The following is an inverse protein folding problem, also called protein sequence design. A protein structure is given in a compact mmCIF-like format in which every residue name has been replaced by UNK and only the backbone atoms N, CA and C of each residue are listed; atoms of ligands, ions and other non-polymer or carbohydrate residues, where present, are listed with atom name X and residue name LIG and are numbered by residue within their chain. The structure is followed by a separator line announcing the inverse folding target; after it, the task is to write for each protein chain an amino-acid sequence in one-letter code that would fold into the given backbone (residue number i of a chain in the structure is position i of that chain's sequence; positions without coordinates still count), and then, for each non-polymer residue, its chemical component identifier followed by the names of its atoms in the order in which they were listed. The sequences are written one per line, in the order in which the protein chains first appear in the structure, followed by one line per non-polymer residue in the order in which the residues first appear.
data_IF_639305299501
#
_entry.id   IF_639305299501
#
_cell.length_a   1.000
_cell.length_b   1.000
_cell.length_c   1.000
_cell.angle_alpha   90.00
_cell.angle_beta   90.00
_cell.angle_gamma   90.00
#
_symmetry.space_group_name_H-M   'P 1'
#
loop_
_entity.id
_entity.type
_entity.pdbx_description
1 polymer ?
#
# COMPACT_ATOMS: atom_id res chain seq x y z
N UNK A 1 0.46 38.74 11.66
CA UNK A 1 0.67 38.81 10.34
C UNK A 1 1.91 37.86 10.11
N UNK A 2 1.57 36.54 9.72
CA UNK A 2 2.77 35.12 9.72
C UNK A 2 3.04 35.65 8.37
N UNK A 3 4.63 35.88 8.60
CA UNK A 3 5.54 36.40 7.40
C UNK A 3 5.34 35.40 5.94
N UNK A 4 4.67 35.99 5.24
CA UNK A 4 5.35 34.88 3.78
C UNK A 4 6.34 34.55 3.96
N UNK A 5 6.93 32.89 3.99
CA UNK A 5 7.93 32.53 4.29
C UNK A 5 8.71 32.54 2.37
N UNK A 6 9.78 32.66 2.47
CA UNK A 6 9.97 32.85 0.81
C UNK A 6 10.12 30.91 0.69
N UNK A 7 9.35 30.76 -0.70
CA UNK A 7 9.22 29.46 -1.42
C UNK A 7 10.68 28.43 -1.32
N UNK A 8 11.51 29.15 -1.35
CA UNK A 8 12.88 28.25 -1.53
C UNK A 8 13.59 28.14 0.23
N UNK A 9 12.73 28.38 1.44
CA UNK A 9 12.84 27.69 2.21
C UNK A 9 13.11 26.51 2.57
N UNK A 10 14.20 26.05 2.97
CA UNK A 10 14.46 25.03 3.33
C UNK A 10 13.90 24.18 4.25
N UNK A 11 12.98 23.20 4.19
CA UNK A 11 12.07 23.05 5.39
C UNK A 11 12.88 21.41 6.39
N UNK A 12 12.71 21.35 7.92
CA UNK A 12 13.05 20.60 8.27
C UNK A 12 11.71 19.64 8.65
N UNK A 13 11.55 18.48 8.11
CA UNK A 13 10.40 17.64 8.20
C UNK A 13 10.71 16.27 8.73
N UNK A 14 9.52 16.12 9.62
CA UNK A 14 9.82 14.70 10.47
C UNK A 14 8.32 14.03 10.17
N UNK A 15 8.63 12.56 9.17
CA UNK A 15 8.20 11.77 9.41
C UNK A 15 7.79 10.75 9.88
N UNK A 16 6.69 9.98 10.21
CA UNK A 16 6.29 9.01 11.06
C UNK A 16 5.19 8.24 10.50
N UNK A 17 6.33 6.71 10.26
CA UNK A 17 5.84 5.49 9.83
C UNK A 17 6.20 4.08 10.81
N UNK A 18 4.69 3.63 10.93
CA UNK A 18 5.70 2.06 11.45
C UNK A 18 6.28 1.17 10.69
N UNK A 19 5.93 1.11 9.42
CA UNK A 19 6.99 0.46 8.01
C UNK A 19 7.57 1.39 7.64
N UNK A 20 9.00 1.86 7.86
CA UNK A 20 10.07 2.62 6.62
C UNK A 20 10.79 1.63 5.82
N UNK A 21 10.74 1.26 4.87
CA UNK A 21 12.04 0.27 4.29
C UNK A 21 12.83 1.43 3.68
N UNK A 22 14.03 1.16 3.92
CA UNK A 22 14.93 2.00 3.09
C UNK A 22 15.42 1.25 2.05
N UNK A 23 15.89 -0.23 2.03
CA UNK A 23 16.47 -0.63 0.64
C UNK A 23 15.04 -1.15 -0.23
N UNK A 24 15.49 -1.29 -1.43
CA UNK A 24 14.49 -1.79 -2.36
C UNK A 24 14.34 -0.81 -3.31
N UNK A 25 13.37 -1.45 -4.75
CA UNK A 25 12.96 -0.77 -5.33
C UNK A 25 11.25 -0.23 -5.13
N UNK A 26 10.70 0.57 -5.73
CA UNK A 26 9.68 1.46 -5.31
C UNK A 26 8.82 0.22 -4.50
N UNK A 27 8.23 -0.61 -5.17
CA UNK A 27 7.08 -1.54 -5.02
C UNK A 27 7.47 -2.19 -3.61
N UNK A 28 8.98 -2.13 -2.99
CA UNK A 28 9.28 -2.91 -1.36
C UNK A 28 9.09 -1.76 -0.36
N UNK A 29 9.37 -0.50 -0.95
CA UNK A 29 9.92 1.08 -0.39
C UNK A 29 8.63 1.74 0.45
N UNK A 30 7.09 1.25 0.06
CA UNK A 30 6.69 1.66 -0.24
C UNK A 30 6.41 3.15 -1.06
N UNK A 31 5.61 4.17 -0.53
CA UNK A 31 5.54 5.75 -1.18
C UNK A 31 6.19 6.51 -0.60
N UNK A 32 6.47 6.01 1.14
CA UNK A 32 7.32 7.14 1.80
C UNK A 32 8.65 7.20 1.09
N UNK A 33 9.61 6.38 1.32
CA UNK A 33 10.50 6.34 1.04
C UNK A 33 11.04 7.14 -0.47
N UNK A 34 10.16 7.37 -1.31
CA UNK A 34 10.73 7.30 -2.80
C UNK A 34 10.34 9.69 -1.94
N UNK A 35 9.13 9.71 -1.35
CA UNK A 35 8.58 11.18 -0.79
C UNK A 35 9.98 11.56 0.05
N UNK A 36 10.62 11.07 1.19
CA UNK A 36 11.43 11.32 1.74
C UNK A 36 12.68 11.47 1.32
N UNK A 37 13.42 10.58 0.55
CA UNK A 37 14.70 10.74 -0.64
C UNK A 37 14.56 11.79 -1.65
N UNK A 38 13.63 12.27 -2.38
CA UNK A 38 12.92 13.03 -3.20
C UNK A 38 13.07 14.68 -1.99
N UNK A 39 12.52 14.86 -1.50
CA UNK A 39 12.62 16.31 -0.44
C UNK A 39 13.90 16.16 -0.15
N UNK A 40 14.67 15.03 0.23
CA UNK A 40 15.98 15.35 0.99
C UNK A 40 17.21 15.44 -0.47
N UNK A 41 16.42 15.64 -1.31
CA UNK A 41 17.14 15.60 -2.94
C UNK A 41 17.31 17.60 -2.98
N UNK A 42 15.98 17.56 -2.78
CA UNK A 42 15.29 18.90 -2.85
C UNK A 42 16.18 20.11 -1.80
N UNK A 43 16.48 19.58 -0.74
CA UNK A 43 17.61 20.04 -0.38
C UNK A 43 16.98 20.71 1.59
N UNK A 44 15.83 19.47 1.65
CA UNK A 44 15.26 19.95 2.52
C UNK A 44 15.53 18.60 3.85
N UNK A 45 15.51 19.05 5.12
CA UNK A 45 16.04 17.77 6.27
C UNK A 45 14.86 17.50 6.34
N UNK A 46 15.62 15.93 5.91
CA UNK A 46 14.30 14.73 6.36
C UNK A 46 14.82 14.01 7.44
N UNK A 47 13.86 13.66 8.71
CA UNK A 47 14.33 12.88 9.50
C UNK A 47 13.18 11.98 9.36
N UNK A 48 13.23 10.33 9.80
CA UNK A 48 12.08 9.35 9.79
C UNK A 48 12.53 8.96 10.91
N UNK A 49 11.13 8.52 11.64
CA UNK A 49 11.02 8.09 12.82
C UNK A 49 10.12 6.41 12.85
N UNK A 50 10.73 5.13 12.57
CA UNK A 50 9.90 4.28 12.33
C UNK A 50 10.09 3.10 13.39
N UNK A 51 9.29 2.03 13.20
CA UNK A 51 9.13 1.15 14.63
C UNK A 51 10.80 0.20 14.11
N UNK A 52 10.46 -1.21 13.13
CA UNK A 52 11.32 -1.71 13.00
C UNK A 52 12.37 -1.49 11.72
N UNK A 53 13.76 -1.90 12.18
CA UNK A 53 15.07 -1.94 10.69
C UNK A 53 14.80 -2.98 9.81
N UNK A 54 14.93 -2.61 8.62
CA UNK A 54 15.03 -3.95 7.68
C UNK A 54 16.45 -4.45 7.54
N UNK A 55 17.39 -3.95 8.47
CA UNK A 55 18.58 -3.90 8.29
C UNK A 55 19.15 -4.07 9.85
N UNK A 56 18.41 -4.22 11.18
CA UNK A 56 18.67 -4.37 12.14
C UNK A 56 19.83 -3.51 13.09
N UNK A 57 19.41 -2.33 12.48
CA UNK A 57 20.45 -0.89 12.55
C UNK A 57 19.30 0.11 13.18
N UNK A 58 19.39 0.61 14.44
CA UNK A 58 19.05 1.81 15.07
C UNK A 58 18.57 2.92 14.28
N UNK A 59 19.78 3.47 13.87
CA UNK A 59 19.80 4.45 12.91
C UNK A 59 20.81 4.33 11.66
N UNK A 60 20.10 4.79 10.70
CA UNK A 60 20.23 4.56 9.15
C UNK A 60 20.47 6.65 8.51
N UNK A 61 21.34 6.20 7.71
CA UNK A 61 21.46 7.61 6.76
C UNK A 61 21.54 7.35 5.82
N UNK A 62 20.83 7.58 4.87
CA UNK A 62 20.90 7.17 3.66
C UNK A 62 20.52 8.28 2.99
N UNK A 63 21.14 8.62 1.24
CA UNK A 63 20.50 9.50 0.56
C UNK A 63 19.97 10.89 1.17
N UNK A 64 21.14 11.60 2.22
CA UNK A 64 20.27 12.72 2.62
C UNK A 64 19.35 12.60 3.52
N UNK A 65 18.29 10.98 3.96
CA UNK A 65 17.39 10.66 5.27
C UNK A 65 18.00 10.44 6.21
N UNK A 66 17.57 10.65 7.36
CA UNK A 66 18.41 10.13 8.49
C UNK A 66 17.20 9.35 9.19
N UNK A 67 16.80 7.87 9.65
CA UNK A 67 16.04 7.19 10.14
C UNK A 67 16.40 6.87 11.26
N UNK A 68 15.60 6.81 12.13
CA UNK A 68 15.64 5.93 13.75
C UNK A 68 14.66 5.06 13.61
N UNK A 69 15.09 3.78 14.36
CA UNK A 69 14.31 2.75 14.43
C UNK A 69 14.05 2.18 15.88
N UNK A 70 13.17 2.61 16.06
CA UNK A 70 12.82 2.13 17.57
C UNK A 70 12.71 0.80 18.65
N UNK A 71 12.44 -0.10 17.61
CA UNK A 71 12.62 -1.46 18.60
C UNK A 71 13.82 -2.05 18.48
N UNK A 72 14.75 -2.10 17.67
CA UNK A 72 15.65 -2.83 17.31
C UNK A 72 16.52 -2.47 17.89
N UNK A 73 16.57 -1.22 18.59
CA UNK A 73 18.21 -0.65 18.94
C UNK A 73 17.75 0.42 19.92
N UNK A 74 16.60 0.36 20.75
CA UNK A 74 16.77 1.24 21.75
C UNK A 74 15.73 0.32 22.73
N UNK A 75 16.20 -0.06 23.81
CA UNK A 75 15.95 -1.61 24.41
C UNK A 75 14.93 -1.07 25.77
N UNK A 76 15.24 0.54 26.29
CA UNK A 76 14.46 1.07 26.84
C UNK A 76 12.82 1.58 26.23
N UNK A 77 12.57 1.41 24.99
CA UNK A 77 11.07 1.74 24.38
C UNK A 77 11.02 0.70 23.53
N UNK A 78 11.63 -0.36 23.47
CA UNK A 78 11.08 -1.80 23.06
C UNK A 78 9.45 -2.81 23.42
N UNK A 79 9.13 -1.97 24.27
CA UNK A 79 7.83 -2.46 25.64
C UNK A 79 6.61 -1.71 25.50
N UNK A 80 7.22 -0.12 24.35
CA UNK A 80 6.08 1.19 24.68
C UNK A 80 5.68 0.45 23.88
N UNK A 81 4.01 1.21 23.31
CA UNK A 81 3.13 1.26 22.50
C UNK A 81 4.19 2.39 20.99
N UNK A 82 3.81 1.78 19.43
CA UNK A 82 4.96 3.01 18.85
C UNK A 82 4.66 4.40 18.82
N UNK A 83 3.69 4.83 19.12
CA UNK A 83 3.12 5.69 19.26
C UNK A 83 3.78 6.72 20.38
N UNK A 84 3.94 6.02 21.70
CA UNK A 84 4.23 6.47 22.57
C UNK A 84 6.27 6.44 22.68
N UNK A 85 6.89 5.19 22.11
CA UNK A 85 8.12 5.56 21.89
C UNK A 85 8.24 6.42 20.52
N UNK A 86 7.89 6.89 19.32
CA UNK A 86 7.82 7.67 18.38
C UNK A 86 7.76 9.06 19.05
N UNK A 87 6.49 9.35 19.80
CA UNK A 87 6.70 10.74 20.62
C UNK A 87 7.73 10.94 21.64
N UNK A 88 8.75 10.18 21.98
CA UNK A 88 9.37 10.42 22.68
C UNK A 88 11.00 10.76 22.26
N UNK A 89 11.14 10.11 20.96
CA UNK A 89 12.20 10.76 20.40
C UNK A 89 11.81 11.83 19.79
N UNK A 90 10.46 11.68 18.92
CA UNK A 90 10.47 13.43 18.32
C UNK A 90 10.81 13.93 19.17
N UNK A 91 10.19 14.16 20.49
CA UNK A 91 10.41 15.31 21.77
C UNK A 91 11.81 15.70 21.93
N UNK A 92 12.63 14.40 21.54
CA UNK A 92 14.54 14.70 21.73
C UNK A 92 14.70 15.53 20.16
N UNK A 93 14.42 14.91 19.20
CA UNK A 93 14.63 15.54 18.08
C UNK A 93 14.08 17.28 17.80
N UNK A 94 13.34 17.16 18.10
CA UNK A 94 12.43 18.71 18.04
C UNK A 94 12.90 19.86 18.99
N UNK A 95 13.38 19.07 20.49
CA UNK A 95 13.82 20.24 21.26
C UNK A 95 15.43 20.42 21.31
N UNK A 96 16.06 19.69 20.39
CA UNK A 96 17.67 19.66 19.64
C UNK A 96 17.49 21.03 19.21
N UNK A 97 16.74 20.55 17.78
CA UNK A 97 16.36 21.31 16.37
C UNK A 97 15.26 21.39 16.11
N UNK A 98 14.32 22.29 15.95
CA UNK A 98 12.70 21.90 15.56
C UNK A 98 12.49 21.90 14.21
N UNK A 99 11.33 21.03 14.50
CA UNK A 99 10.78 20.82 12.90
C UNK A 99 9.63 21.65 12.52
N UNK A 100 9.88 21.93 11.40
CA UNK A 100 8.61 22.87 10.52
C UNK A 100 7.24 22.21 10.39
N UNK A 101 8.21 20.59 9.80
CA UNK A 101 6.60 19.55 9.34
C UNK A 101 6.28 18.18 10.00
N UNK A 102 5.78 18.20 11.03
CA UNK A 102 5.50 16.46 11.15
C UNK A 102 4.47 16.23 10.13
N UNK A 103 4.88 14.76 9.31
CA UNK A 103 3.89 14.55 8.66
C UNK A 103 4.06 12.61 9.29
N UNK A 104 2.51 12.34 9.31
CA UNK A 104 2.38 10.88 9.84
C UNK A 104 1.85 10.13 8.95
N UNK A 105 2.39 9.04 8.52
CA UNK A 105 1.64 7.83 8.42
C UNK A 105 0.25 7.29 9.28
N UNK A 106 -1.18 7.56 8.48
CA UNK A 106 -2.13 7.39 9.50
C UNK A 106 -2.09 7.63 11.06
N UNK A 107 -2.27 6.84 12.04
CA UNK A 107 -2.79 7.35 13.53
C UNK A 107 -1.02 7.49 14.44
N UNK A 108 -0.09 6.82 13.16
CA UNK A 108 1.32 6.98 13.85
C UNK A 108 2.30 8.16 14.51
N UNK A 109 1.78 9.12 13.96
CA UNK A 109 2.14 10.59 14.16
C UNK A 109 0.90 11.52 15.52
N UNK A 110 -0.62 11.10 15.61
CA UNK A 110 -1.44 11.58 16.18
C UNK A 110 -1.05 11.58 17.93
N UNK A 111 -0.45 10.90 18.37
CA UNK A 111 0.12 11.37 19.71
C UNK A 111 1.27 13.00 19.77
N UNK A 112 1.88 13.18 18.90
CA UNK A 112 2.42 13.89 18.53
C UNK A 112 2.00 15.47 17.98
N UNK A 113 0.78 15.20 17.01
CA UNK A 113 0.32 15.97 16.39
C UNK A 113 -1.00 17.04 17.14
N UNK A 114 -1.16 15.65 18.34
CA UNK A 114 -2.37 16.10 19.41
C UNK A 114 -1.87 17.33 20.11
N UNK A 115 -0.55 17.58 20.41
CA UNK A 115 -0.11 18.31 21.18
C UNK A 115 1.09 18.80 20.62
N UNK A 116 0.77 19.71 19.34
CA UNK A 116 1.16 20.92 18.10
C UNK A 116 1.74 21.87 18.89
N UNK A 117 0.26 22.13 19.56
CA UNK A 117 0.29 24.02 20.21
C UNK A 117 1.47 24.13 20.96
N UNK A 118 1.82 22.72 22.64
CA UNK A 118 2.32 22.77 23.22
C UNK A 118 3.98 22.41 22.54
N UNK A 119 3.91 22.27 21.63
CA UNK A 119 5.36 21.72 20.97
C UNK A 119 6.08 22.85 20.02
N UNK A 120 4.88 23.64 20.31
CA UNK A 120 5.01 24.70 18.59
C UNK A 120 5.12 24.49 17.60
N UNK A 121 4.96 23.18 17.05
CA UNK A 121 5.06 22.60 15.93
C UNK A 121 4.03 23.43 14.58
N UNK A 122 4.61 23.66 13.67
CA UNK A 122 4.08 24.92 12.71
C UNK A 122 2.92 24.16 11.62
N UNK A 123 3.22 23.03 11.26
CA UNK A 123 2.62 22.01 10.58
C UNK A 123 2.70 20.13 10.81
N UNK A 124 1.51 20.33 10.95
CA UNK A 124 0.95 18.54 11.08
C UNK A 124 0.33 17.85 9.93
N UNK A 125 0.56 17.33 8.97
CA UNK A 125 0.03 17.04 8.10
C UNK A 125 -0.07 15.16 8.44
N UNK A 126 -0.97 14.54 7.87
CA UNK A 126 -1.32 13.09 7.55
C UNK A 126 -1.29 12.39 6.22
N UNK A 127 -0.87 11.50 6.06
CA UNK A 127 -1.19 10.49 4.85
C UNK A 127 -2.22 9.37 5.79
N UNK A 128 -3.73 9.38 4.81
CA UNK A 128 -4.69 9.16 5.18
C UNK A 128 -5.17 8.01 4.45
N UNK A 129 -4.57 6.60 4.53
CA UNK A 129 -4.76 5.34 3.62
C UNK A 129 -5.91 4.89 3.61
N UNK A 130 -6.43 4.53 5.11
CA UNK A 130 -7.59 3.73 5.01
C UNK A 130 -8.20 4.81 6.22
N UNK A 131 -9.71 4.67 6.63
CA UNK A 131 -10.67 5.03 7.57
C UNK A 131 -10.93 3.68 8.01
N UNK A 132 -11.54 4.14 9.39
CA UNK A 132 -12.40 3.33 9.90
C UNK A 132 -14.29 2.98 9.00
N UNK A 133 -14.40 3.88 8.52
CA UNK A 133 -15.45 4.14 7.60
C UNK A 133 -15.06 3.42 6.44
N UNK A 134 -14.15 3.70 6.13
CA UNK A 134 -13.81 2.89 4.59
C UNK A 134 -13.83 1.33 4.78
N UNK A 135 -13.38 1.14 5.83
CA UNK A 135 -13.07 -0.41 6.47
C UNK A 135 -14.30 -0.77 6.34
N UNK A 136 -15.55 -0.04 7.14
CA UNK A 136 -16.78 -0.71 7.44
C UNK A 136 -17.39 -1.08 6.17
N UNK A 137 -17.55 -0.39 4.75
CA UNK A 137 -17.52 -0.42 3.81
C UNK A 137 -17.19 -1.71 2.97
N UNK A 138 -15.89 -1.78 3.46
CA UNK A 138 -15.26 -3.00 2.65
C UNK A 138 -15.88 -4.22 3.61
N UNK A 139 -16.11 -4.30 4.50
CA UNK A 139 -16.91 -5.48 5.33
C UNK A 139 -18.22 -5.70 4.81
N UNK A 140 -19.08 -4.69 4.48
CA UNK A 140 -20.27 -4.63 3.66
C UNK A 140 -20.42 -4.77 2.44
N UNK A 141 -19.50 -4.84 1.75
CA UNK A 141 -19.29 -5.33 0.50
C UNK A 141 -18.79 -6.96 0.09
N UNK A 142 -18.14 -7.30 1.22
CA UNK A 142 -17.86 -9.06 1.05
C UNK A 142 -19.06 -10.15 0.57
N UNK A 143 -18.66 -10.59 -0.42
CA UNK A 143 -19.43 -11.86 -0.72
C UNK A 143 -19.76 -12.48 0.39
N UNK A 144 -20.95 -13.31 0.39
CA UNK A 144 -21.34 -14.01 1.58
C UNK A 144 -21.62 -15.67 1.09
N UNK A 145 -20.80 -16.56 1.90
CA UNK A 145 -21.31 -17.78 1.33
C UNK A 145 -23.05 -18.51 2.06
N UNK A 146 -23.08 -17.99 3.22
CA UNK A 146 -23.84 -18.53 4.50
C UNK A 146 -24.44 -17.93 5.25
N UNK A 147 -25.29 -18.04 5.37
CA UNK A 147 -26.62 -17.13 6.68
C UNK A 147 -25.38 -16.76 8.19
N UNK A 148 -24.85 -17.64 8.70
CA UNK A 148 -23.81 -17.83 9.46
C UNK A 148 -23.04 -16.92 9.38
N UNK A 149 -22.36 -17.13 7.81
CA UNK A 149 -21.22 -15.61 7.41
C UNK A 149 -21.99 -14.10 7.72
N UNK A 150 -22.87 -14.17 7.26
CA UNK A 150 -23.92 -12.66 7.45
C UNK A 150 -24.27 -12.04 8.64
N UNK A 151 -24.62 -13.35 9.72
CA UNK A 151 -24.55 -13.03 11.19
C UNK A 151 -23.68 -12.32 11.40
N UNK A 152 -22.40 -13.15 11.61
CA UNK A 152 -21.17 -12.41 11.71
C UNK A 152 -20.62 -10.94 11.33
N UNK A 153 -20.83 -10.84 10.07
CA UNK A 153 -20.76 -9.84 9.38
C UNK A 153 -21.52 -8.68 9.85
N UNK A 154 -22.80 -8.67 9.99
CA UNK A 154 -23.58 -7.72 11.09
C UNK A 154 -23.34 -7.39 12.24
N UNK A 155 -22.50 -8.60 13.43
CA UNK A 155 -22.12 -8.01 14.29
C UNK A 155 -21.00 -6.95 14.32
N UNK A 156 -19.73 -7.45 13.43
CA UNK A 156 -19.01 -6.60 13.27
C UNK A 156 -19.15 -5.12 12.53
N UNK A 157 -20.05 -5.41 12.05
CA UNK A 157 -20.40 -4.43 11.32
C UNK A 157 -20.97 -2.99 12.38
N UNK A 158 -21.54 -3.53 13.27
CA UNK A 158 -21.97 -2.94 14.26
C UNK A 158 -21.30 -2.31 15.12
N UNK A 159 -20.61 -3.42 15.75
CA UNK A 159 -19.03 -2.92 16.77
C UNK A 159 -18.07 -1.66 15.82
N UNK A 160 -17.76 -1.83 14.91
CA UNK A 160 -17.17 -1.31 14.29
C UNK A 160 -17.41 0.52 13.49
N UNK A 161 -18.49 0.39 13.68
CA UNK A 161 -19.59 1.63 13.44
C UNK A 161 -19.89 2.30 14.75
N UNK A 162 -20.09 1.58 15.73
CA UNK A 162 -19.74 2.31 16.76
C UNK A 162 -18.73 2.47 17.48
N UNK A 163 -17.43 2.33 16.71
CA UNK A 163 -16.17 2.40 17.20
C UNK A 163 -15.90 3.59 16.34
N UNK A 164 -16.16 3.74 14.94
CA UNK A 164 -15.68 4.36 14.03
C UNK A 164 -16.29 6.12 14.45
N UNK A 165 -18.23 6.44 14.70
CA UNK A 165 -18.70 7.35 15.34
C UNK A 165 -18.57 7.42 16.43
N UNK A 166 -17.51 7.17 17.46
CA UNK A 166 -17.14 7.12 18.72
C UNK A 166 -15.76 7.90 18.69
N UNK A 167 -14.86 7.98 17.47
CA UNK A 167 -13.92 8.85 17.75
C UNK A 167 -12.35 8.91 17.02
N UNK A 168 -12.19 7.50 16.66
CA UNK A 168 -10.71 7.58 15.80
C UNK A 168 -10.00 8.45 15.20
N UNK A 169 -10.76 8.31 13.75
CA UNK A 169 -10.36 9.20 12.64
C UNK A 169 -10.77 10.46 12.56
N UNK A 170 -12.15 11.09 13.44
CA UNK A 170 -12.72 12.58 13.46
C UNK A 170 -11.48 12.89 14.57
N UNK A 171 -10.52 12.34 15.75
CA UNK A 171 -9.74 13.03 16.33
C UNK A 171 -8.47 13.02 15.85
N UNK A 172 -8.06 12.35 15.25
CA UNK A 172 -6.91 12.47 13.82
C UNK A 172 -7.04 13.74 12.97
N UNK A 173 -7.84 13.48 12.35
CA UNK A 173 -8.29 14.72 11.49
C UNK A 173 -8.67 16.04 12.37
N UNK A 174 -9.16 16.61 13.50
CA UNK A 174 -8.97 17.93 14.15
C UNK A 174 -7.84 18.00 14.12
N UNK A 175 -6.77 17.05 14.34
CA UNK A 175 -5.01 17.71 14.68
C UNK A 175 -4.61 18.04 13.47
N UNK A 176 -4.89 17.50 12.35
CA UNK A 176 -4.65 17.52 11.06
C UNK A 176 -4.28 19.33 10.48
N UNK A 177 -3.36 19.83 10.06
CA UNK A 177 -3.59 21.12 9.07
C UNK A 177 -3.75 20.47 7.90
N UNK A 178 -3.17 19.54 7.13
CA UNK A 178 -3.72 18.71 5.88
C UNK A 178 -3.53 17.45 6.27
N UNK A 179 -4.41 16.94 5.30
CA UNK A 179 -4.75 15.21 5.13
C UNK A 179 -4.18 15.21 3.40
N UNK A 180 -3.09 14.40 3.09
CA UNK A 180 -2.43 13.62 1.80
C UNK A 180 -3.90 12.43 1.65
N UNK A 181 -4.21 12.34 0.34
CA UNK A 181 -4.90 11.38 -0.18
C UNK A 181 -4.48 11.19 -1.40
N UNK A 182 -4.45 9.40 -1.86
CA UNK A 182 -3.82 9.18 -3.16
C UNK A 182 -4.99 9.28 -4.26
N UNK A 183 -6.09 9.56 -3.74
CA UNK A 183 -7.36 9.79 -5.21
C UNK A 183 -8.44 10.62 -5.21
N UNK A 184 -8.94 11.15 -5.95
CA UNK A 184 -9.88 12.04 -5.69
C UNK A 184 -11.47 11.51 -4.78
N UNK A 185 -11.67 10.04 -4.94
CA UNK A 185 -12.38 9.21 -4.40
C UNK A 185 -12.15 9.68 -3.04
N UNK A 186 -11.26 9.23 -2.51
CA UNK A 186 -10.36 8.97 -1.32
C UNK A 186 -10.84 10.63 -0.67
N UNK A 187 -10.69 11.80 -1.47
CA UNK A 187 -11.08 13.06 -1.31
C UNK A 187 -12.63 13.21 -1.22
N UNK A 188 -13.78 13.05 -2.04
CA UNK A 188 -14.82 13.33 -1.41
C UNK A 188 -15.54 12.01 -0.55
N UNK A 189 -14.61 10.77 -0.31
CA UNK A 189 -14.84 10.21 0.40
C UNK A 189 -14.61 10.49 2.18
N UNK A 190 -13.80 11.49 2.81
CA UNK A 190 -13.48 12.53 3.83
C UNK A 190 -14.57 13.52 3.80
N UNK A 191 -14.80 14.56 2.90
CA UNK A 191 -15.80 15.49 2.92
C UNK A 191 -17.34 14.44 3.24
N UNK A 192 -17.40 13.60 2.76
CA UNK A 192 -18.80 13.34 2.70
C UNK A 192 -19.18 12.68 3.98
N UNK A 193 -18.23 11.51 4.54
CA UNK A 193 -18.46 10.61 5.73
C UNK A 193 -17.95 11.45 6.95
N UNK A 194 -16.91 12.20 6.51
CA UNK A 194 -16.11 12.92 8.37
C UNK A 194 -16.58 14.56 8.15
N UNK A 195 -17.04 15.36 7.01
CA UNK A 195 -17.37 16.65 7.24
C UNK A 195 -15.69 17.33 6.87
N UNK A 196 -14.58 16.79 6.22
CA UNK A 196 -13.33 17.46 6.38
C UNK A 196 -13.14 18.07 5.56
N UNK A 197 -13.19 19.86 5.57
CA UNK A 197 -12.49 20.40 4.54
C UNK A 197 -11.98 20.05 3.35
N UNK A 198 -12.57 20.25 2.27
CA UNK A 198 -11.77 20.02 1.00
C UNK A 198 -10.37 20.92 0.93
N UNK A 199 -10.38 22.42 1.30
CA UNK A 199 -9.26 22.74 1.03
C UNK A 199 -8.41 22.35 2.05
N UNK A 200 -8.26 21.32 2.84
CA UNK A 200 -7.03 20.59 3.60
C UNK A 200 -6.88 19.35 3.18
N UNK A 201 -7.60 19.18 2.08
CA UNK A 201 -7.06 17.90 1.68
C UNK A 201 -6.53 18.21 0.12
N UNK A 202 -5.12 17.34 -0.10
CA UNK A 202 -4.39 17.29 -0.79
C UNK A 202 -3.83 16.10 -1.65
N UNK A 203 -4.33 15.88 -2.83
CA UNK A 203 -4.03 14.70 -3.45
C UNK A 203 -2.94 14.44 -4.22
N UNK A 204 -1.94 13.25 -3.39
CA UNK A 204 -0.66 13.26 -3.57
C UNK A 204 -0.98 11.46 -4.20
N UNK A 205 -1.12 11.43 -5.70
CA UNK A 205 -0.91 10.12 -6.21
C UNK A 205 0.25 9.16 -5.87
N UNK A 206 0.45 8.18 -5.63
CA UNK A 206 1.53 6.99 -5.92
C UNK A 206 2.21 7.34 -6.81
N UNK A 207 3.66 7.53 -6.68
CA UNK A 207 4.88 7.76 -7.45
C UNK A 207 5.29 6.49 -7.55
N UNK A 208 5.95 5.83 -9.09
CA UNK A 208 7.34 4.88 -9.50
C UNK A 208 8.28 5.72 -10.24
N UNK A 209 9.01 5.26 -10.13
CA UNK A 209 10.11 5.30 -10.83
C UNK A 209 10.29 4.28 -11.91
N UNK A 210 9.84 4.54 -13.17
CA UNK A 210 9.73 3.90 -14.22
C UNK A 210 11.14 3.60 -15.61
N UNK A 211 11.95 4.13 -14.51
CA UNK A 211 13.33 3.99 -15.26
C UNK A 211 14.30 2.62 -15.01
N UNK A 212 13.78 1.71 -14.11
CA UNK A 212 14.28 0.86 -13.76
C UNK A 212 13.79 -0.61 -14.54
N UNK A 213 12.26 -0.57 -15.40
CA UNK A 213 11.51 -1.31 -15.69
C UNK A 213 11.76 -2.07 -16.61
N UNK A 214 12.94 -1.28 -17.72
CA UNK A 214 12.68 -1.27 -18.71
C UNK A 214 14.24 -2.65 -19.19
N UNK A 215 14.79 -2.82 -18.51
CA UNK A 215 15.47 -4.42 -17.64
C UNK A 215 14.73 -5.79 -17.81
N UNK A 216 14.82 -6.71 -18.57
CA UNK A 216 14.11 -7.72 -18.47
C UNK A 216 15.36 -9.08 -18.80
N UNK A 217 16.18 -9.35 -18.06
CA UNK A 217 17.16 -10.03 -18.81
C UNK A 217 17.02 -11.51 -18.39
N UNK A 218 16.03 -12.03 -17.31
CA UNK A 218 15.92 -13.71 -17.05
C UNK A 218 14.75 -14.07 -16.82
N UNK A 219 13.66 -13.82 -17.63
CA UNK A 219 12.07 -14.25 -17.66
C UNK A 219 12.10 -15.67 -17.89
N UNK A 220 13.26 -16.05 -18.88
CA UNK A 220 13.46 -17.41 -19.02
C UNK A 220 14.11 -18.31 -18.26
N UNK A 221 14.81 -17.76 -17.43
CA UNK A 221 15.85 -18.89 -15.79
C UNK A 221 14.74 -18.75 -15.06
N UNK A 222 13.93 -17.66 -14.75
CA UNK A 222 12.88 -17.59 -13.65
C UNK A 222 11.51 -18.68 -13.74
N UNK A 223 11.39 -18.65 -14.83
CA UNK A 223 10.17 -19.87 -15.79
C UNK A 223 10.84 -21.66 -15.48
N UNK A 224 12.33 -21.71 -16.03
CA UNK A 224 12.63 -23.17 -15.71
C UNK A 224 13.01 -23.46 -14.89
N UNK A 225 13.79 -22.61 -13.44
CA UNK A 225 14.10 -22.76 -12.00
C UNK A 225 12.91 -23.07 -11.47
N UNK A 226 11.70 -22.64 -11.99
CA UNK A 226 10.01 -22.92 -11.11
C UNK A 226 9.47 -23.76 -11.81
N UNK A 227 10.06 -24.58 -12.91
CA UNK A 227 9.77 -25.85 -13.65
C UNK A 227 8.45 -25.45 -13.95
N UNK A 228 8.40 -24.06 -14.89
CA UNK A 228 6.79 -23.62 -15.70
C UNK A 228 6.67 -23.84 -16.93
N UNK A 229 6.13 -24.01 -17.75
CA UNK A 229 6.48 -24.53 -18.98
C UNK A 229 6.44 -23.04 -19.80
N UNK A 230 7.48 -23.03 -21.06
CA UNK A 230 7.23 -21.93 -22.12
C UNK A 230 5.71 -21.87 -22.39
N UNK A 231 5.62 -20.46 -22.40
CA UNK A 231 3.60 -20.30 -23.45
C UNK A 231 2.82 -20.49 -22.06
N UNK A 232 3.16 -21.57 -20.74
CA UNK A 232 2.13 -21.21 -19.84
C UNK A 232 1.79 -19.94 -19.35
N UNK A 233 0.74 -19.71 -19.08
CA UNK A 233 -0.17 -18.26 -18.64
C UNK A 233 0.43 -18.38 -17.14
N UNK A 234 0.46 -17.42 -16.23
CA UNK A 234 0.94 -16.90 -15.14
C UNK A 234 0.20 -15.90 -14.39
N UNK A 235 -0.69 -16.35 -13.25
CA UNK A 235 -1.32 -15.21 -12.19
C UNK A 235 -0.18 -15.31 -11.09
N UNK A 236 0.03 -13.88 -10.85
CA UNK A 236 1.07 -13.34 -10.08
C UNK A 236 0.12 -12.75 -8.71
N UNK A 237 0.08 -13.30 -7.90
CA UNK A 237 0.23 -12.34 -5.86
C UNK A 237 0.87 -12.18 -5.59
N UNK A 238 0.86 -11.14 -4.45
CA UNK A 238 2.15 -10.97 -3.59
C UNK A 238 1.46 -10.91 -2.49
N UNK A 239 1.29 -11.29 -1.32
CA UNK A 239 0.81 -11.48 0.14
C UNK A 239 1.49 -11.33 1.12
N UNK A 240 1.12 -10.61 2.22
CA UNK A 240 1.84 -10.95 4.00
C UNK A 240 1.40 -12.22 4.34
N UNK A 241 0.54 -12.82 4.13
CA UNK A 241 -0.42 -13.96 4.54
C UNK A 241 -1.01 -14.15 6.19
N UNK A 242 -1.07 -12.74 6.18
CA UNK A 242 -2.01 -12.48 7.39
C UNK A 242 -3.45 -12.77 7.40
N UNK A 243 -3.77 -12.85 6.34
CA UNK A 243 -5.64 -13.26 6.11
C UNK A 243 -5.48 -14.78 5.56
N UNK A 244 -4.83 -16.01 5.63
CA UNK A 244 -4.95 -17.23 5.25
C UNK A 244 -5.66 -17.14 4.26
N UNK A 245 -7.47 -16.73 4.33
CA UNK A 245 -8.76 -17.07 3.82
C UNK A 245 -8.63 -16.07 2.94
N UNK A 246 -8.28 -15.18 2.26
CA UNK A 246 -7.80 -14.63 1.54
C UNK A 246 -7.61 -15.26 -0.08
N UNK A 247 -6.30 -16.34 0.46
CA UNK A 247 -5.74 -16.89 -0.38
C UNK A 247 -6.56 -18.09 -0.82
N UNK A 248 -7.11 -18.85 0.80
CA UNK A 248 -7.85 -20.14 0.38
C UNK A 248 -9.05 -19.89 -0.58
N UNK A 249 -9.31 -18.22 -0.24
CA UNK A 249 -10.36 -18.09 -1.72
C UNK A 249 -9.75 -18.27 -3.24
N UNK A 250 -8.43 -17.79 -3.38
CA UNK A 250 -8.24 -17.47 -4.77
C UNK A 250 -7.62 -19.27 -5.39
N UNK A 251 -6.87 -19.64 -4.20
CA UNK A 251 -6.81 -20.90 -4.28
C UNK A 251 -7.94 -21.88 -4.93
N UNK A 252 -9.27 -21.61 -4.60
CA UNK A 252 -10.22 -22.33 -4.78
C UNK A 252 -11.22 -21.90 -6.23
N UNK A 253 -10.90 -20.87 -6.41
CA UNK A 253 -10.85 -19.50 -7.95
C UNK A 253 -9.89 -21.02 -8.51
N UNK A 254 -8.70 -20.72 -8.33
CA UNK A 254 -7.76 -21.19 -9.39
C UNK A 254 -7.82 -22.58 -9.79
N UNK A 255 -8.20 -23.46 -8.78
CA UNK A 255 -8.64 -25.38 -8.90
C UNK A 255 -9.61 -25.33 -10.21
N UNK A 256 -10.86 -24.20 -10.32
CA UNK A 256 -11.67 -24.34 -11.56
C UNK A 256 -10.69 -23.87 -12.71
N UNK A 257 -9.95 -22.61 -12.41
CA UNK A 257 -9.01 -22.51 -13.97
C UNK A 257 -8.34 -23.66 -14.53
N UNK A 258 -7.70 -24.47 -13.28
CA UNK A 258 -6.44 -25.18 -13.62
C UNK A 258 -7.41 -26.41 -14.24
N UNK A 259 -8.70 -26.42 -13.95
CA UNK A 259 -9.06 -27.98 -14.86
C UNK A 259 -9.72 -27.58 -16.21
N UNK A 260 -9.96 -25.95 -16.52
CA UNK A 260 -10.37 -24.72 -17.69
C UNK A 260 -9.54 -25.10 -18.66
N UNK A 261 -8.23 -24.47 -18.00
CA UNK A 261 -6.88 -24.10 -18.73
C UNK A 261 -6.20 -24.72 -18.31
N UNK A 262 -5.61 -25.94 -18.74
CA UNK A 262 -4.24 -26.41 -17.76
C UNK A 262 -3.02 -25.97 -17.89
N UNK A 263 -2.79 -25.23 -18.50
CA UNK A 263 -1.51 -25.00 -19.16
C UNK A 263 -1.49 -23.55 -18.38
N UNK A 264 -1.86 -22.61 -16.97
CA UNK A 264 -2.17 -21.89 -16.29
C UNK A 264 -1.55 -22.51 -14.50
N UNK A 265 -0.31 -21.40 -14.19
CA UNK A 265 0.32 -21.26 -13.31
C UNK A 265 -0.56 -20.33 -12.02
N UNK A 266 -0.22 -20.87 -10.60
CA UNK A 266 -0.21 -19.61 -9.56
C UNK A 266 1.00 -19.15 -8.91
N UNK A 267 1.06 -18.46 -8.89
CA UNK A 267 2.95 -17.95 -7.98
C UNK A 267 2.06 -16.93 -7.14
N UNK A 268 2.35 -17.16 -5.46
CA UNK A 268 1.84 -17.15 -4.13
C UNK A 268 3.22 -16.53 -3.46
N UNK A 269 3.68 -15.34 -3.99
CA UNK A 269 4.93 -14.20 -3.38
C UNK A 269 4.29 -14.09 -1.89
N UNK A 270 5.41 -14.11 -1.05
CA UNK A 270 5.64 -13.72 0.50
C UNK A 270 5.81 -14.68 1.17
N UNK A 271 5.23 -14.35 2.68
CA UNK A 271 6.08 -14.87 3.53
C UNK A 271 5.00 -14.54 5.00
N UNK A 272 4.47 -15.34 5.83
CA UNK A 272 3.23 -14.75 7.11
C UNK A 272 2.93 -15.96 7.72
N UNK A 273 2.14 -15.53 8.87
CA UNK A 273 1.61 -16.69 10.09
C UNK A 273 0.42 -17.69 9.12
N UNK A 274 -0.29 -17.09 8.08
CA UNK A 274 -0.78 -18.10 7.13
C UNK A 274 -0.04 -19.39 6.28
N UNK A 275 1.73 -19.34 6.19
CA UNK A 275 2.19 -20.09 5.35
C UNK A 275 1.57 -21.13 4.89
N UNK A 276 1.49 -21.80 6.59
CA UNK A 276 0.83 -23.55 6.54
C UNK A 276 0.04 -23.80 6.25
N UNK A 277 -1.18 -22.95 6.66
CA UNK A 277 -2.52 -23.10 6.31
C UNK A 277 -3.12 -22.66 4.69
N UNK A 278 -2.24 -21.83 3.82
CA UNK A 278 -2.65 -22.19 2.49
C UNK A 278 -2.03 -23.14 1.78
N UNK A 279 -0.46 -23.70 2.70
CA UNK A 279 0.09 -24.70 1.66
C UNK A 279 -0.92 -25.99 2.05
N UNK A 280 -1.42 -26.37 2.82
CA UNK A 280 -2.56 -27.33 3.27
C UNK A 280 -3.33 -27.59 2.18
N UNK A 281 -4.44 -26.06 2.48
CA UNK A 281 -5.47 -26.07 1.22
C UNK A 281 -4.80 -26.59 -0.22
N UNK A 282 -3.56 -25.23 -0.50
CA UNK A 282 -3.20 -25.83 -1.77
C UNK A 282 -3.04 -27.28 -2.04
N UNK A 283 -2.53 -28.28 -1.42
CA UNK A 283 -2.34 -29.77 -1.19
C UNK A 283 -3.84 -30.22 -1.23
N UNK A 284 -4.55 -30.14 -0.83
CA UNK A 284 -6.06 -30.42 -0.25
C UNK A 284 -6.82 -30.67 -1.98
N UNK A 285 -6.40 -29.25 -2.70
CA UNK A 285 -6.94 -29.06 -3.79
C UNK A 285 -6.53 -29.78 -4.64
N UNK A 286 -5.27 -30.86 -4.68
CA UNK A 286 -4.44 -31.30 -5.45
C UNK A 286 -3.60 -29.96 -6.56
N UNK A 287 -3.36 -29.23 -6.08
CA UNK A 287 -2.43 -27.84 -6.84
C UNK A 287 -1.02 -27.65 -6.47
N UNK A 288 -0.68 -28.43 -6.28
CA UNK A 288 0.71 -28.98 -5.73
C UNK A 288 1.89 -29.09 -7.17
N UNK A 289 1.75 -29.14 -8.15
CA UNK A 289 1.94 -28.85 -9.55
C UNK A 289 2.16 -27.77 -10.13
N UNK A 290 0.57 -27.03 -10.03
CA UNK A 290 0.39 -25.75 -10.57
C UNK A 290 0.33 -24.64 -10.04
N UNK A 291 0.57 -24.70 -8.28
CA UNK A 291 0.71 -23.34 -7.48
C UNK A 291 2.34 -23.52 -7.23
N UNK A 292 3.04 -22.14 -7.00
CA UNK A 292 4.19 -22.10 -6.71
C UNK A 292 4.29 -20.93 -5.67
N UNK A 293 4.45 -21.41 -4.35
CA UNK A 293 4.64 -20.35 -3.34
C UNK A 293 6.37 -20.27 -3.08
N UNK A 294 6.87 -19.08 -3.39
CA UNK A 294 7.76 -18.62 -3.68
C UNK A 294 9.27 -18.19 -2.47
N UNK A 295 8.13 -17.73 -1.43
CA UNK A 295 8.66 -17.47 -0.05
C UNK A 295 8.10 -15.41 -0.15
N UNK A 296 9.13 -14.66 1.00
CA UNK A 296 9.18 -13.75 0.42
C UNK A 296 10.40 -13.65 -0.60
N UNK A 297 10.05 -12.85 -1.52
CA UNK A 297 10.85 -12.48 -2.80
C UNK A 297 12.13 -10.70 -2.31
N UNK A 298 13.17 -11.12 -2.66
CA UNK A 298 13.68 -9.95 -2.62
C UNK A 298 12.97 -8.95 -3.96
N UNK A 299 13.61 -7.47 -3.80
CA UNK A 299 13.37 -6.21 -4.20
C UNK A 299 13.23 -6.60 -5.79
N UNK A 300 14.67 -6.63 -6.03
CA UNK A 300 15.08 -7.41 -7.21
C UNK A 300 14.36 -8.25 -8.37
N UNK A 301 13.75 -9.27 -7.60
CA UNK A 301 12.43 -10.56 -7.82
C UNK A 301 11.69 -9.98 -8.20
N UNK A 302 10.68 -9.00 -7.50
CA UNK A 302 9.70 -8.67 -7.23
C UNK A 302 9.19 -8.18 -8.86
N UNK A 303 10.40 -6.98 -9.61
CA UNK A 303 9.82 -7.17 -11.25
C UNK A 303 9.98 -7.89 -11.95
N UNK A 304 11.13 -9.01 -11.74
CA UNK A 304 11.17 -10.17 -12.76
C UNK A 304 9.70 -11.08 -12.65
N UNK A 305 9.16 -11.63 -11.19
CA UNK A 305 8.32 -12.49 -11.19
C UNK A 305 6.79 -11.41 -12.05
N UNK A 306 6.23 -10.00 -12.15
CA UNK A 306 5.92 -9.56 -12.76
C UNK A 306 6.11 -9.41 -14.42
N UNK A 307 7.42 -9.49 -14.48
CA UNK A 307 7.55 -9.54 -15.97
C UNK A 307 7.39 -10.57 -16.62
N UNK A 308 7.39 -11.77 -16.39
CA UNK A 308 6.50 -13.02 -16.66
C UNK A 308 5.61 -13.39 -16.63
N UNK A 309 4.41 -12.88 -15.50
CA UNK A 309 3.32 -12.92 -15.57
C UNK A 309 2.22 -12.41 -16.67
N UNK A 310 1.04 -12.84 -16.71
CA UNK A 310 0.26 -12.59 -17.11
C UNK A 310 -1.15 -11.32 -16.39
N UNK A 311 -0.92 -11.57 -15.52
CA UNK A 311 -2.08 -11.25 -14.30
C UNK A 311 -1.54 -10.92 -13.04
N UNK A 312 -1.72 -9.88 -12.61
CA UNK A 312 -1.53 -9.51 -11.03
C UNK A 312 -2.33 -9.63 -10.40
N UNK A 313 -2.83 -10.10 -9.51
CA UNK A 313 -3.81 -10.40 -8.45
C UNK A 313 -3.64 -10.23 -7.08
N UNK A 314 -4.45 -9.13 -7.07
CA UNK A 314 -4.65 -8.71 -5.29
C UNK A 314 -6.01 -8.45 -4.96
N UNK A 315 -6.79 -10.13 -4.29
CA UNK A 315 -7.84 -10.23 -3.35
C UNK A 315 -8.20 -9.93 -2.01
N UNK A 316 -7.42 -8.90 -1.67
CA UNK A 316 -7.07 -8.67 -0.24
C UNK A 316 -8.83 -8.11 0.64
N UNK A 317 -9.05 -8.50 1.17
CA UNK A 317 -10.18 -7.99 1.93
C UNK A 317 -10.06 -6.62 2.79
N UNK A 318 -8.45 -6.37 3.06
CA UNK A 318 -8.22 -5.16 4.22
C UNK A 318 -8.19 -3.83 3.27
N UNK A 319 -8.32 -2.91 3.71
CA UNK A 319 -7.73 -1.69 3.97
C UNK A 319 -6.32 -1.13 3.57
N UNK A 320 -5.64 -2.26 4.59
CA UNK A 320 -4.13 -2.56 4.53
C UNK A 320 -3.78 -3.60 3.37
N UNK A 321 -4.58 -4.08 2.77
CA UNK A 321 -4.00 -5.05 1.79
C UNK A 321 -3.61 -4.59 0.54
N UNK A 322 -3.41 -3.49 0.83
CA UNK A 322 -2.90 -2.49 -1.04
C UNK A 322 -1.48 -2.65 -0.99
N UNK A 323 -0.61 -3.52 -2.09
CA UNK A 323 0.36 -4.17 -2.33
C UNK A 323 0.95 -3.25 -3.22
N UNK A 324 2.20 -2.42 -3.37
CA UNK A 324 2.52 -1.27 -4.22
C UNK A 324 3.51 -1.68 -5.50
N UNK A 325 3.60 -3.34 -5.32
CA UNK A 325 3.90 -3.88 -7.16
C UNK A 325 2.88 -3.84 -8.02
N UNK A 326 1.19 -3.49 -7.72
CA UNK A 326 0.10 -3.14 -8.55
C UNK A 326 0.41 -2.33 -9.46
N UNK A 327 1.20 -1.11 -9.11
CA UNK A 327 1.24 -0.14 -10.13
C UNK A 327 2.94 -0.23 -10.58
N UNK A 328 3.90 -1.24 -10.43
CA UNK A 328 5.15 -1.64 -11.35
C UNK A 328 4.19 -2.31 -12.38
N UNK A 329 3.31 -3.65 -12.08
CA UNK A 329 2.34 -4.83 -13.05
C UNK A 329 1.80 -3.59 -14.10
N UNK A 330 1.16 -3.02 -13.32
CA UNK A 330 0.35 -1.59 -14.78
C UNK A 330 1.21 -1.15 -15.65
N UNK A 331 2.84 -0.59 -14.82
CA UNK A 331 3.88 -0.49 -15.52
C UNK A 331 4.29 -1.18 -16.30
N UNK A 332 4.67 -2.55 -16.39
CA UNK A 332 5.09 -3.68 -16.98
C UNK A 332 3.47 -3.94 -18.01
N UNK A 333 2.44 -3.45 -17.88
CA UNK A 333 1.56 -3.46 -19.19
C UNK A 333 0.51 -5.05 -18.69
N UNK A 334 0.36 -5.24 -17.28
CA UNK A 334 0.28 -6.60 -17.13
C UNK A 334 -1.49 -6.08 -16.45
N UNK A 335 -2.18 -7.53 -16.53
CA UNK A 335 -4.02 -7.13 -16.36
C UNK A 335 -3.68 -7.20 -15.00
N UNK A 336 -4.09 -5.94 -14.46
CA UNK A 336 -4.93 -6.21 -12.88
C UNK A 336 -5.91 -6.98 -12.51
N UNK A 337 -5.78 -7.93 -11.90
CA UNK A 337 -7.52 -8.17 -10.70
C UNK A 337 -7.28 -7.51 -9.13
N UNK A 338 -8.23 -6.42 -8.96
CA UNK A 338 -8.02 -6.25 -7.26
C UNK A 338 -9.57 -6.41 -7.05
N UNK A 339 -9.39 -6.68 -5.47
CA UNK A 339 -10.15 -6.39 -4.70
C UNK A 339 -11.11 -4.60 -4.92
N UNK A 340 -12.65 -4.65 -4.59
CA UNK A 340 -13.03 -3.30 -4.61
C UNK A 340 -13.03 -2.93 -3.54
N UNK A 341 -12.04 -2.64 -2.65
CA UNK A 341 -11.26 -2.49 -0.78
C UNK A 341 -10.95 -1.25 -1.55
N UNK A 342 -11.10 -0.12 -0.68
CA UNK A 342 -9.87 0.72 -0.62
C UNK A 342 -8.63 0.67 0.01
N UNK A 343 -7.35 0.84 -0.55
CA UNK A 343 -7.61 1.81 -1.63
C UNK A 343 -6.95 0.61 -2.94
N UNK A 344 -7.26 -0.39 -3.13
CA UNK A 344 -6.65 -0.72 -4.41
C UNK A 344 -7.91 -0.46 -5.48
N UNK A 345 -8.93 -0.58 -5.18
CA UNK A 345 -10.26 0.60 -5.84
C UNK A 345 -9.68 1.73 -6.71
N UNK A 346 -9.27 2.13 -5.71
CA UNK A 346 -9.16 3.77 -6.48
C UNK A 346 -7.96 3.43 -7.62
N UNK A 347 -7.06 2.34 -7.69
CA UNK A 347 -6.26 2.63 -8.75
C UNK A 347 -6.58 1.97 -9.70
N UNK A 348 -7.30 0.93 -10.02
CA UNK A 348 -7.84 0.49 -10.80
C UNK A 348 -9.58 0.36 -11.57
N UNK A 349 -9.84 1.54 -12.38
CA UNK A 349 -11.07 1.47 -13.11
C UNK A 349 -11.29 0.32 -14.24
N UNK A 350 -12.38 -0.01 -13.36
CA UNK A 350 -12.84 -1.53 -13.77
C UNK A 350 -13.17 -1.57 -15.31
N UNK A 351 -12.90 -2.65 -16.09
CA UNK A 351 -13.07 -2.70 -17.39
C UNK A 351 -11.90 -2.15 -18.08
N UNK A 352 -11.54 -1.02 -17.74
CA UNK A 352 -10.67 -0.35 -18.49
C UNK A 352 -8.99 -0.58 -18.12
N UNK A 353 -8.43 -0.36 -17.30
CA UNK A 353 -7.38 -0.67 -16.51
C UNK A 353 -7.18 -1.52 -16.14
N UNK A 354 -8.07 -2.46 -15.74
CA UNK A 354 -7.81 -3.57 -14.95
C UNK A 354 -9.63 -4.32 -14.50
N UNK A 355 -9.75 -5.05 -13.74
CA UNK A 355 -11.13 -5.18 -13.32
C UNK A 355 -10.78 -5.06 -11.30
N UNK A 356 -12.35 -5.21 -11.33
CA UNK A 356 -12.66 -5.08 -9.59
C UNK A 356 -13.36 -5.81 -9.57
N UNK A 357 -13.54 -7.00 -8.04
CA UNK A 357 -14.17 -8.15 -7.96
C UNK A 357 -14.22 -7.91 -6.34
N UNK A 358 -15.68 -8.34 -6.03
CA UNK A 358 -15.43 -8.44 -4.79
C UNK A 358 -15.17 -9.37 -3.77
N UNK A 359 -14.48 -8.78 -2.63
CA UNK A 359 -13.28 -9.81 -1.92
C UNK A 359 -14.18 -11.39 -1.42
N UNK A 360 -13.32 -12.27 -1.50
CA UNK A 360 -13.82 -13.60 -1.24
C UNK A 360 -14.99 -14.13 -2.64
N UNK A 361 -14.87 -13.18 -3.72
CA UNK A 361 -15.95 -13.74 -4.72
C UNK A 361 -15.19 -14.89 -5.93
N UNK A 362 -14.92 -15.95 -5.50
CA UNK A 362 -14.50 -16.85 -6.09
C UNK A 362 -14.83 -17.19 -7.74
N UNK A 363 -16.19 -17.31 -7.85
CA UNK A 363 -17.04 -17.68 -9.05
C UNK A 363 -16.37 -16.33 -10.35
N UNK A 364 -16.91 -15.37 -9.66
CA UNK A 364 -16.29 -14.15 -10.26
C UNK A 364 -14.78 -14.13 -11.01
N UNK A 365 -14.19 -14.77 -10.28
CA UNK A 365 -12.16 -14.41 -10.37
C UNK A 365 -12.16 -15.79 -10.95
N UNK A 366 -12.66 -16.66 -10.58
CA UNK A 366 -12.49 -18.19 -11.68
C UNK A 366 -13.10 -17.75 -13.47
N UNK A 367 -13.87 -17.56 -13.30
CA UNK A 367 -14.34 -17.07 -14.62
C UNK A 367 -13.65 -15.79 -15.64
N UNK A 368 -13.87 -14.62 -15.04
CA UNK A 368 -12.91 -13.71 -15.32
C UNK A 368 -11.65 -14.23 -15.85
N UNK A 369 -10.66 -15.25 -14.95
CA UNK A 369 -9.26 -15.54 -15.28
C UNK A 369 -9.61 -16.57 -16.54
N UNK A 370 -10.43 -16.94 -17.11
CA UNK A 370 -10.76 -18.02 -17.64
C UNK A 370 -11.16 -17.37 -19.20
N UNK A 371 -12.05 -16.49 -19.40
CA UNK A 371 -11.92 -15.10 -20.10
C UNK A 371 -10.76 -15.03 -20.57
N UNK A 372 -9.88 -14.10 -19.50
CA UNK A 372 -8.30 -13.78 -20.35
C UNK A 372 -7.62 -14.77 -20.76
N UNK A 373 -7.71 -16.08 -20.51
CA UNK A 373 -6.77 -17.10 -21.17
C UNK A 373 -7.48 -17.68 -21.99
N UNK A 374 -8.55 -17.35 -22.14
CA UNK A 374 -9.28 -17.61 -23.70
C UNK A 374 -9.06 -16.41 -24.85
N UNK A 375 -8.62 -15.34 -24.27
CA UNK A 375 -8.23 -14.45 -25.29
C UNK A 375 -9.64 -13.87 -25.66
N UNK A 376 -10.88 -14.11 -25.17
CA UNK A 376 -12.39 -13.20 -25.18
C UNK A 376 -12.39 -11.51 -24.87
N UNK A 377 -10.85 -11.26 -24.27
CA UNK A 377 -10.80 -9.86 -23.36
C UNK A 377 -9.44 -9.75 -24.04
N UNK A 378 -10.06 -8.06 -24.32
CA UNK A 378 -8.72 -7.34 -25.10
C UNK A 378 -7.44 -7.23 -23.93
N UNK A 379 -6.77 -8.16 -23.71
CA UNK A 379 -6.00 -8.31 -22.77
C UNK A 379 -4.65 -7.08 -22.50
N UNK A 380 -4.45 -6.93 -23.93
CA UNK A 380 -3.04 -6.23 -24.54
C UNK A 380 -3.48 -4.93 -23.92
N UNK A 381 -4.50 -4.44 -24.55
CA UNK A 381 -5.35 -2.99 -24.43
C UNK A 381 -5.88 -2.45 -23.07
N UNK A 382 -6.20 -3.51 -22.24
CA UNK A 382 -6.08 -3.44 -20.90
C UNK A 382 -4.94 -2.95 -20.53
N UNK A 383 -3.57 -3.82 -20.29
CA UNK A 383 -2.59 -3.44 -20.25
C UNK A 383 -2.01 -2.36 -20.82
N UNK A 384 -1.88 -1.79 -21.68
CA UNK A 384 -1.68 -0.31 -22.09
C UNK A 384 -2.27 0.54 -21.10
N UNK A 385 -3.74 0.66 -21.37
CA UNK A 385 -4.45 1.47 -20.65
C UNK A 385 -3.15 1.46 -19.32
N UNK A 386 -3.24 0.31 -18.09
CA UNK A 386 -2.70 0.81 -17.20
C UNK A 386 -1.67 1.18 -17.04
N UNK A 387 -0.63 1.15 -18.34
CA UNK A 387 0.59 1.51 -18.03
C UNK A 387 0.53 3.08 -18.52
N UNK A 388 -0.27 3.79 -19.67
CA UNK A 388 -0.70 5.37 -19.68
C UNK A 388 -1.14 5.85 -18.48
N UNK A 389 -2.05 4.60 -17.92
CA UNK A 389 -2.15 5.89 -16.88
C UNK A 389 -1.42 6.28 -15.79
N UNK A 390 -0.73 4.92 -15.65
CA UNK A 390 0.82 4.98 -14.40
C UNK A 390 1.90 6.20 -14.95
N UNK A 391 1.79 5.86 -16.58
CA UNK A 391 3.29 6.91 -16.62
C UNK A 391 2.24 8.48 -16.64
N UNK A 392 0.90 8.63 -16.84
CA UNK A 392 0.32 9.77 -16.44
C UNK A 392 0.57 11.01 -15.33
N UNK A 393 0.04 9.54 -14.47
CA UNK A 393 -0.79 9.93 -12.33
C UNK A 393 0.48 9.40 -11.90
N UNK A 394 1.23 8.74 -12.28
CA UNK A 394 1.89 8.01 -11.29
C UNK A 394 3.19 8.32 -11.16
N UNK A 395 3.75 9.72 -11.90
CA UNK A 395 5.26 9.97 -11.97
C UNK A 395 5.67 10.29 -10.18
N UNK A 396 7.14 10.00 -10.03
CA UNK A 396 7.73 10.08 -8.22
C UNK A 396 7.63 11.52 -8.46
N UNK A 397 8.27 12.10 -9.81
CA UNK A 397 8.72 13.85 -9.49
C UNK A 397 7.90 14.33 -9.43
N UNK A 398 6.27 14.05 -9.75
CA UNK A 398 4.98 14.97 -9.73
C UNK A 398 4.56 14.50 -8.49
N UNK A 399 4.96 13.51 -7.93
CA UNK A 399 4.70 13.24 -6.57
C UNK A 399 5.23 13.72 -5.42
N UNK A 400 6.64 14.07 -5.20
CA UNK A 400 7.61 14.77 -4.39
C UNK A 400 7.13 16.17 -5.23
N UNK A 401 6.45 16.65 -5.57
CA UNK A 401 6.24 18.31 -5.89
C UNK A 401 5.12 18.50 -5.41
N UNK A 402 3.97 17.51 -5.44
CA UNK A 402 2.97 17.78 -4.85
C UNK A 402 3.01 17.91 -3.67
N UNK A 403 3.84 16.91 -3.07
CA UNK A 403 3.75 17.31 -1.08
C UNK A 403 4.55 18.26 -1.28
N UNK A 404 5.28 18.94 -1.65
CA UNK A 404 6.08 19.68 -1.12
C UNK A 404 5.24 21.19 -1.15
N UNK A 405 4.70 21.60 -2.39
CA UNK A 405 3.68 22.53 -2.65
C UNK A 405 2.44 22.13 -1.59
N UNK A 406 2.03 21.24 -1.09
CA UNK A 406 0.87 21.03 0.48
C UNK A 406 1.59 21.19 1.38
N UNK A 407 2.98 21.17 1.80
CA UNK A 407 3.94 21.59 2.82
C UNK A 407 3.41 23.32 2.70
N UNK A 408 3.96 23.51 1.47
CA UNK A 408 3.76 25.08 1.74
C UNK A 408 3.07 25.79 1.52
N UNK A 409 1.91 25.27 1.35
CA UNK A 409 0.35 25.62 1.33
C UNK A 409 -0.53 25.27 2.39
N UNK A 410 0.50 24.30 3.62
CA UNK A 410 0.01 24.36 5.16
C UNK A 410 0.23 25.22 5.95
N UNK A 411 1.97 25.70 5.28
CA UNK A 411 2.62 26.63 6.79
C UNK A 411 2.19 27.92 6.23
N UNK A 412 1.65 28.71 5.12
CA UNK A 412 0.67 29.99 4.73
C UNK A 412 -0.19 30.33 5.71
N UNK A 413 -0.85 28.91 6.02
CA UNK A 413 -1.86 29.39 7.03
C UNK A 413 -1.86 29.81 8.30
#
# INVERSE_FOLDING_TARGET
MARAKNPDEKLRICLVAYKFPILGRASDTGFLWPIARGLAQKGHSVTVIAARSPLGKQEVERDGVRVFYLFEGFPNWSHLPFEEAAYLKFLELHTEKPFHVLHGMDRTAYRIGRRKRQLKLPAVAYDVEATQMSQLFSILGMAHESVGSLLSTGVAVVYKFLTTYLGGDRELLKTADGVFVTSPQQRIFLERYYLYPDFHTYTVPYGIELGDLSQQPEAHELRQKNKIPEGAHIVLTITDMSEPQEMVNVLRAFERVAVKKPNTYLVIAGNGPGWKHIEFEMLSLALGSRVKMTGALKPEDVSDWISVSDVFLNMSSRTTGFEPAMIEAMAQKKVLIGSEVSPIANIIEDGQDGFLLRPADVDSLSHLLVELFSGSLPSLEIGQRARDKVTSLFDTKKMIQSVEEAYQRILER
#
